data_IF_294793004082
#
_entry.id   IF_294793004082
#
_cell.length_a   1.000
_cell.length_b   1.000
_cell.length_c   1.000
_cell.angle_alpha   90.00
_cell.angle_beta   90.00
_cell.angle_gamma   90.00
#
_symmetry.space_group_name_H-M   'P 1'
#
loop_
_entity.id
_entity.type
_entity.pdbx_description
1 polymer ?
#
# COMPACT_ATOMS: atom_id res chain seq x y z
N UNK A 1 -30.42 -9.88 21.47
CA UNK A 1 -29.65 -10.28 20.92
C UNK A 1 -29.14 -10.00 20.47
N UNK A 2 -27.78 -9.21 20.58
CA UNK A 2 -26.78 -9.11 19.78
C UNK A 2 -26.10 -9.63 18.58
N UNK A 3 -26.30 -8.52 17.10
CA UNK A 3 -25.15 -8.60 16.11
C UNK A 3 -24.37 -7.35 15.78
N UNK A 4 -23.63 -6.59 16.71
CA UNK A 4 -22.53 -6.04 15.91
C UNK A 4 -21.71 -6.83 15.16
N UNK A 5 -21.81 -6.44 13.31
CA UNK A 5 -20.84 -6.51 12.79
C UNK A 5 -19.69 -6.19 13.35
N UNK A 6 -19.04 -7.69 14.03
CA UNK A 6 -17.24 -7.59 14.80
C UNK A 6 -16.92 -7.38 13.55
N UNK A 7 -15.70 -6.21 13.45
CA UNK A 7 -14.91 -6.59 12.47
C UNK A 7 -14.60 -4.44 12.03
N UNK A 8 -14.32 -3.46 12.99
CA UNK A 8 -14.44 -2.40 12.92
C UNK A 8 -13.31 -1.65 12.01
N UNK A 9 -14.05 -1.26 11.18
CA UNK A 9 -13.36 0.14 10.09
C UNK A 9 -11.67 -0.18 9.64
N UNK A 10 -11.82 0.30 7.83
CA UNK A 10 -11.07 0.46 7.02
C UNK A 10 -11.64 0.28 5.63
N UNK A 11 -12.35 1.29 5.05
CA UNK A 11 -12.87 1.31 3.76
C UNK A 11 -12.17 0.78 2.51
N UNK A 12 -12.14 -0.44 2.26
CA UNK A 12 -11.63 -0.66 1.28
C UNK A 12 -10.03 -0.71 0.43
N UNK A 13 -9.31 -1.29 -0.31
CA UNK A 13 -8.33 -1.06 -0.31
C UNK A 13 -8.06 0.78 -1.19
N UNK A 14 -6.91 1.32 -0.38
CA UNK A 14 -6.53 2.50 -0.95
C UNK A 14 -5.91 2.62 -2.35
N UNK A 15 -6.52 3.08 -3.39
CA UNK A 15 -6.12 3.03 -4.70
C UNK A 15 -5.32 3.69 -4.63
N UNK A 16 -4.28 3.44 -5.31
CA UNK A 16 -3.19 4.62 -5.78
C UNK A 16 -2.94 5.12 -7.58
N UNK A 17 -3.27 6.41 -7.96
CA UNK A 17 -3.80 6.79 -9.07
C UNK A 17 -2.37 6.83 -9.92
N UNK A 18 -2.17 6.54 -11.28
CA UNK A 18 -2.03 6.36 -12.43
C UNK A 18 -0.65 6.91 -12.27
N UNK A 19 -0.67 8.27 -11.79
CA UNK A 19 0.56 8.87 -11.53
C UNK A 19 0.69 9.09 -10.28
N UNK A 20 1.34 8.26 -9.13
CA UNK A 20 1.48 9.00 -7.84
C UNK A 20 2.78 9.74 -8.24
N UNK A 21 2.03 11.08 -7.52
CA UNK A 21 3.30 12.09 -7.15
C UNK A 21 3.33 13.01 -6.01
N UNK A 22 4.32 13.76 -5.50
CA UNK A 22 4.51 13.99 -3.78
C UNK A 22 2.95 14.21 -3.44
N UNK A 23 1.94 14.88 -3.93
CA UNK A 23 0.41 15.31 -3.92
C UNK A 23 -0.31 14.66 -3.58
N UNK A 24 -0.29 13.07 -4.23
CA UNK A 24 -1.03 12.17 -3.96
C UNK A 24 -0.22 11.62 -2.77
N UNK A 25 1.28 12.05 -2.26
CA UNK A 25 1.47 11.08 -0.99
C UNK A 25 0.83 11.52 0.05
N UNK A 26 0.64 13.53 0.43
CA UNK A 26 0.40 13.56 1.22
C UNK A 26 -1.28 13.09 1.51
N UNK A 27 -2.19 13.49 0.57
CA UNK A 27 -3.41 12.69 0.82
C UNK A 27 -3.59 11.33 1.03
N UNK A 28 -2.53 10.36 0.47
CA UNK A 28 -2.53 8.83 0.52
C UNK A 28 -1.94 8.30 2.51
N UNK A 29 -0.90 9.52 3.10
CA UNK A 29 -0.75 9.64 3.96
C UNK A 29 -1.79 10.06 5.28
N UNK A 30 -2.40 11.06 4.89
CA UNK A 30 -3.68 11.29 5.91
C UNK A 30 -4.78 10.40 5.83
N UNK A 31 -5.50 9.83 4.46
CA UNK A 31 -5.71 8.55 4.54
C UNK A 31 -4.88 6.94 5.09
N UNK A 32 -3.97 7.13 5.28
CA UNK A 32 -3.05 5.54 6.23
C UNK A 32 -3.38 5.91 7.36
N UNK A 33 -2.86 7.46 7.78
CA UNK A 33 -3.08 7.84 9.70
C UNK A 33 -4.58 7.51 9.82
N UNK A 34 -5.43 8.02 9.48
CA UNK A 34 -7.28 7.70 9.35
C UNK A 34 -7.58 6.05 9.15
N UNK A 35 -6.53 5.35 8.82
CA UNK A 35 -7.23 3.94 8.76
C UNK A 35 -6.49 3.03 9.67
N UNK A 36 -7.52 2.39 10.46
CA UNK A 36 -7.49 1.49 11.81
C UNK A 36 -8.05 0.46 11.14
N UNK A 37 -6.55 -0.62 11.53
CA UNK A 37 -7.15 -1.87 11.35
C UNK A 37 -5.34 -2.50 10.13
N UNK A 38 -6.14 -3.13 9.19
CA UNK A 38 -5.49 -4.03 8.01
C UNK A 38 -5.18 -2.29 6.42
N UNK A 39 -4.33 -2.28 6.22
CA UNK A 39 -3.97 -1.63 5.39
C UNK A 39 -3.41 -2.55 4.15
N UNK A 40 -5.01 -2.07 3.00
CA UNK A 40 -4.46 -2.39 1.64
C UNK A 40 -4.04 -1.27 0.87
N UNK A 41 -3.28 -1.66 -0.27
CA UNK A 41 -2.72 -0.60 -1.03
C UNK A 41 -3.48 -0.99 -2.48
N UNK A 42 -4.40 -0.78 -3.35
CA UNK A 42 -4.34 -0.91 -5.04
C UNK A 42 -3.43 -0.48 -5.24
N UNK A 43 -2.47 -1.20 -6.16
CA UNK A 43 -1.43 -0.32 -6.79
C UNK A 43 -1.50 -0.79 -8.43
N UNK A 44 -2.75 -1.24 -9.26
CA UNK A 44 -3.06 -1.65 -10.29
C UNK A 44 -3.61 -0.56 -11.43
N UNK A 45 -3.18 0.80 -11.49
CA UNK A 45 -3.79 1.47 -12.13
C UNK A 45 -1.79 2.68 -12.40
N UNK A 46 -1.56 2.16 -11.65
CA UNK A 46 -0.01 2.71 -11.59
C UNK A 46 0.47 2.72 -12.90
N UNK A 47 1.03 3.71 -13.46
CA UNK A 47 1.94 4.01 -14.91
C UNK A 47 3.73 4.12 -14.07
N UNK A 48 3.06 5.54 -12.88
CA UNK A 48 4.54 5.99 -12.78
C UNK A 48 4.33 6.41 -11.22
N UNK A 49 5.35 5.60 -10.38
CA UNK A 49 5.42 6.13 -8.74
C UNK A 49 6.70 7.20 -8.63
N UNK A 50 6.66 8.24 -8.14
CA UNK A 50 7.53 8.89 -7.54
C UNK A 50 8.26 8.44 -6.04
N UNK A 51 9.34 9.18 -6.22
CA UNK A 51 10.76 8.43 -4.88
C UNK A 51 9.61 9.07 -3.20
N UNK A 52 8.97 10.19 -3.26
CA UNK A 52 8.47 10.51 -2.46
C UNK A 52 7.13 9.33 -1.60
N UNK A 53 6.25 8.63 -2.94
CA UNK A 53 5.33 7.82 -2.71
C UNK A 53 6.01 6.26 -2.46
N UNK A 54 7.30 5.91 -2.82
CA UNK A 54 7.98 4.90 -2.60
C UNK A 54 8.41 4.89 -0.70
N UNK A 55 8.77 5.69 -0.43
CA UNK A 55 9.54 6.31 0.65
C UNK A 55 7.97 6.60 1.81
N UNK A 56 6.88 7.00 1.66
CA UNK A 56 5.88 7.51 2.23
C UNK A 56 5.36 5.66 2.36
N UNK A 57 5.24 4.65 1.28
CA UNK A 57 4.80 3.18 1.40
C UNK A 57 5.86 2.56 2.47
N UNK A 58 6.93 2.86 2.53
CA UNK A 58 7.88 2.07 2.84
C UNK A 58 7.59 2.60 4.72
N UNK A 59 7.39 3.98 5.01
CA UNK A 59 7.07 4.29 5.92
C UNK A 59 5.84 3.82 6.70
N UNK A 60 4.49 3.91 5.65
CA UNK A 60 3.61 3.16 6.43
C UNK A 60 3.49 1.37 6.84
N UNK A 61 4.51 0.86 5.69
CA UNK A 61 4.61 -0.41 6.20
C UNK A 61 5.36 -1.36 7.76
N UNK A 62 6.28 0.08 7.63
CA UNK A 62 6.85 0.21 9.29
C UNK A 62 6.51 0.82 10.17
N UNK A 63 4.97 1.78 10.06
CA UNK A 63 4.48 1.98 10.84
C UNK A 63 3.39 0.74 11.08
N UNK A 64 2.56 0.52 10.09
CA UNK A 64 2.22 -0.96 10.39
C UNK A 64 2.71 -2.19 10.90
N UNK A 65 3.59 -2.71 10.79
CA UNK A 65 4.50 -3.68 11.09
C UNK A 65 4.87 -3.10 12.68
N UNK A 66 5.02 -1.67 13.18
CA UNK A 66 5.29 -1.24 15.12
C UNK A 66 3.77 -1.30 15.40
N UNK A 67 2.86 -1.24 14.66
CA UNK A 67 1.71 -1.31 15.44
C UNK A 67 0.87 -2.47 15.19
N UNK A 68 1.63 -3.91 14.64
CA UNK A 68 0.99 -5.03 14.45
C UNK A 68 -0.38 -4.86 13.60
N UNK A 69 -0.14 -3.92 12.31
CA UNK A 69 -1.01 -4.24 11.64
C UNK A 69 -1.10 -4.71 10.11
N UNK A 70 -1.86 -5.93 9.66
CA UNK A 70 -1.05 -6.21 8.21
C UNK A 70 -1.39 -5.10 7.37
N UNK A 71 -0.25 -5.18 6.57
CA UNK A 71 -0.08 -4.25 5.31
C UNK A 71 0.04 -4.96 4.00
N UNK A 72 -0.74 -4.47 3.01
CA UNK A 72 -0.60 -5.21 1.99
C UNK A 72 -0.99 -4.67 0.59
N UNK A 73 -0.02 -4.93 -0.33
CA UNK A 73 -0.16 -4.21 -1.96
C UNK A 73 -0.98 -4.99 -2.96
N UNK A 74 -2.12 -4.81 -2.80
CA UNK A 74 -3.45 -5.62 -3.78
C UNK A 74 -3.03 -5.02 -5.38
N UNK A 75 -3.28 -6.13 -6.43
CA UNK A 75 -3.05 -5.67 -7.81
C UNK A 75 -1.99 -4.54 -8.17
N UNK A 76 -1.17 -5.20 -8.04
CA UNK A 76 0.61 -4.30 -7.79
C UNK A 76 0.43 -4.55 -9.74
N UNK A 77 0.64 -3.26 -10.60
CA UNK A 77 0.91 -2.73 -12.11
C UNK A 77 2.62 -3.70 -11.85
N UNK A 78 2.70 -4.11 -13.57
CA UNK A 78 3.54 -4.10 -13.59
C UNK A 78 5.03 -2.85 -13.52
N UNK A 79 4.64 -1.78 -14.21
CA UNK A 79 5.02 -0.20 -13.81
C UNK A 79 5.27 -0.22 -12.25
N UNK A 80 4.53 -0.59 -11.40
CA UNK A 80 5.14 -0.56 -10.41
C UNK A 80 5.90 -1.10 -9.64
N UNK A 81 5.38 -2.65 -9.68
CA UNK A 81 6.35 -3.39 -9.18
C UNK A 81 8.41 -3.15 -9.60
N UNK A 82 8.26 -3.25 -11.19
CA UNK A 82 9.44 -2.65 -12.02
C UNK A 82 10.16 -1.56 -11.10
N UNK A 83 9.24 -0.40 -10.90
CA UNK A 83 10.11 0.44 -9.79
C UNK A 83 10.66 0.27 -8.54
N UNK A 84 9.40 -0.46 -7.79
CA UNK A 84 10.23 -1.30 -6.39
C UNK A 84 11.01 -1.78 -6.55
N UNK A 85 11.44 -2.61 -7.54
CA UNK A 85 12.42 -3.84 -7.52
C UNK A 85 13.63 -2.81 -7.95
N UNK A 86 13.27 -2.04 -9.10
CA UNK A 86 15.01 -1.08 -9.62
C UNK A 86 15.23 -0.40 -8.00
N UNK A 87 14.50 -0.50 -7.23
CA UNK A 87 14.78 0.53 -5.44
C UNK A 87 15.09 -0.58 -5.01
N UNK A 88 15.13 -1.84 -5.39
CA UNK A 88 15.62 -2.80 -4.04
C UNK A 88 14.62 -2.66 -3.43
N UNK A 89 13.31 -2.22 -3.16
CA UNK A 89 11.62 -1.90 -2.27
C UNK A 89 11.08 -3.35 -2.02
N UNK A 90 11.13 -3.87 -2.95
CA UNK A 90 10.19 -5.22 -3.39
C UNK A 90 9.95 -6.01 -2.09
N UNK A 91 11.24 -6.50 -1.84
CA UNK A 91 11.39 -7.23 0.40
C UNK A 91 10.85 -6.29 0.71
N UNK A 92 11.23 -4.69 0.98
CA UNK A 92 10.42 -3.95 2.05
C UNK A 92 8.98 -3.71 1.95
N UNK A 93 8.51 -3.80 0.91
CA UNK A 93 7.27 -3.44 0.80
C UNK A 93 6.15 -4.92 0.59
N UNK A 94 7.12 -5.63 1.18
CA UNK A 94 6.00 -7.39 1.18
C UNK A 94 5.54 -8.22 -0.26
N UNK A 95 6.36 -7.33 -0.92
CA UNK A 95 6.27 -7.55 -2.64
C UNK A 95 7.27 -9.28 -2.81
N UNK A 96 7.39 -9.60 -2.25
CA UNK A 96 7.80 -10.92 -2.21
C UNK A 96 6.87 -12.04 -3.00
N UNK A 97 8.29 -12.79 -4.45
CA UNK A 97 7.28 -13.35 -5.57
C UNK A 97 6.63 -14.50 -4.80
N UNK A 98 5.36 -14.63 -4.30
CA UNK A 98 4.70 -15.71 -4.20
C UNK A 98 4.04 -15.54 -6.39
N UNK A 99 4.99 -16.42 -6.24
CA UNK A 99 5.14 -17.09 -7.58
C UNK A 99 3.71 -16.41 -8.99
N UNK A 100 4.29 -15.23 -9.83
CA UNK A 100 3.62 -14.43 -10.87
C UNK A 100 4.04 -16.15 -12.31
N UNK A 101 2.96 -17.21 -11.68
CA UNK A 101 3.35 -18.40 -13.37
C UNK A 101 2.85 -17.68 -14.30
N UNK A 102 4.07 -17.19 -15.16
CA UNK A 102 3.73 -16.75 -16.68
C UNK A 102 2.95 -17.59 -17.65
#
# INVERSE_FOLDING_TARGET
MPSLPEGASGEGPLVLPTHASTVTAEDLRDRLVAAVGAIEIDAGEVESVGQAVLQLLLAARNEAASSDRPFAIVNPSRAFVDRVRACGLAASLGLVEEEFTA
#
